data_IF_784265753186
#
_entry.id   IF_784265753186
#
_cell.length_a   1.000
_cell.length_b   1.000
_cell.length_c   1.000
_cell.angle_alpha   90.00
_cell.angle_beta   90.00
_cell.angle_gamma   90.00
#
_symmetry.space_group_name_H-M   'P 1'
#
loop_
_entity.id
_entity.type
_entity.pdbx_description
1 polymer ?
#
# COMPACT_ATOMS: atom_id res chain seq x y z
N UNK A 1 -13.22 6.19 4.25
CA UNK A 1 -12.42 5.45 4.79
C UNK A 1 -11.66 6.40 5.72
N UNK A 2 -11.81 5.91 7.63
CA UNK A 2 -11.06 6.14 8.19
C UNK A 2 -9.97 5.10 8.93
N UNK A 3 -9.11 5.57 9.27
CA UNK A 3 -7.94 4.90 10.33
C UNK A 3 -6.65 5.62 10.06
N UNK A 4 -6.01 4.81 10.99
CA UNK A 4 -3.95 5.49 10.80
C UNK A 4 -3.25 4.38 10.84
N UNK A 5 -2.10 4.20 10.68
CA UNK A 5 -1.38 2.99 11.09
C UNK A 5 -1.04 3.15 12.23
N UNK A 6 -1.47 3.77 13.27
CA UNK A 6 -1.53 4.04 14.62
C UNK A 6 -2.44 3.32 15.61
N UNK A 7 -3.80 3.10 14.21
CA UNK A 7 -4.88 2.45 15.07
C UNK A 7 -4.64 1.27 15.70
N UNK A 8 -5.76 1.09 17.03
CA UNK A 8 -5.08 -0.52 17.70
C UNK A 8 -5.50 -1.45 16.93
N UNK A 9 -6.04 -1.46 15.91
CA UNK A 9 -6.40 -2.92 14.64
C UNK A 9 -4.94 -2.90 13.98
N UNK A 10 -4.24 -2.07 13.62
CA UNK A 10 -3.24 -1.91 12.96
C UNK A 10 -1.45 -1.88 13.74
N UNK A 11 -1.84 -2.06 15.16
CA UNK A 11 -0.66 -2.10 16.10
C UNK A 11 -0.12 -3.81 15.68
N UNK A 12 1.06 -3.60 15.33
CA UNK A 12 2.06 -5.19 15.17
C UNK A 12 2.78 -5.51 15.95
N UNK A 13 2.89 -5.31 17.69
CA UNK A 13 3.80 -5.30 18.19
C UNK A 13 3.68 -6.82 18.63
N UNK A 14 1.94 -7.61 18.91
CA UNK A 14 2.09 -8.77 19.16
C UNK A 14 2.66 -9.95 18.15
N UNK A 15 2.65 -9.32 17.09
CA UNK A 15 2.94 -10.13 15.91
C UNK A 15 4.41 -10.02 15.40
N UNK A 16 4.64 -9.14 15.58
CA UNK A 16 6.20 -8.80 15.95
C UNK A 16 6.71 -9.88 16.79
N UNK A 17 6.24 -9.77 17.92
CA UNK A 17 7.05 -10.12 19.39
C UNK A 17 7.15 -11.65 19.05
N UNK A 18 5.96 -12.47 18.56
CA UNK A 18 5.65 -13.56 18.55
C UNK A 18 5.92 -14.52 17.40
N UNK A 19 5.91 -13.66 16.48
CA UNK A 19 6.48 -14.45 15.10
C UNK A 19 8.13 -14.28 14.87
N UNK A 20 8.95 -13.32 15.44
CA UNK A 20 10.02 -13.33 14.86
C UNK A 20 9.84 -12.72 13.19
N UNK A 21 9.33 -11.39 13.59
CA UNK A 21 9.18 -10.52 12.14
C UNK A 21 9.23 -9.05 12.43
N UNK A 22 9.56 -8.53 11.26
CA UNK A 22 9.25 -6.97 11.14
C UNK A 22 8.08 -6.48 11.14
N UNK A 23 7.25 -5.91 11.60
CA UNK A 23 5.86 -5.14 11.39
C UNK A 23 5.96 -3.81 10.59
N UNK A 24 5.77 -3.27 9.64
CA UNK A 24 5.98 -1.87 9.27
C UNK A 24 4.72 -1.86 9.19
N UNK A 25 4.06 -0.54 9.51
CA UNK A 25 3.03 0.17 8.82
C UNK A 25 2.57 1.43 8.90
N UNK A 26 2.07 1.99 8.00
CA UNK A 26 2.68 3.34 7.10
C UNK A 26 0.89 3.97 6.90
N UNK A 27 1.22 5.65 6.51
CA UNK A 27 -0.47 6.04 5.76
C UNK A 27 0.28 6.27 4.49
N UNK A 28 -1.02 6.79 3.63
CA UNK A 28 -1.08 6.92 2.91
C UNK A 28 -1.87 7.92 2.10
N UNK A 29 -1.84 8.77 1.17
CA UNK A 29 -3.02 10.11 0.95
C UNK A 29 -4.15 9.33 0.31
N UNK A 30 -5.37 9.57 0.38
CA UNK A 30 -6.33 9.28 0.55
C UNK A 30 -7.36 9.96 0.14
N UNK A 31 -8.44 9.99 -0.50
CA UNK A 31 -9.59 10.89 -0.95
C UNK A 31 -9.17 11.26 -2.32
N UNK A 32 -9.64 13.14 -2.53
CA UNK A 32 -9.18 13.62 -3.45
C UNK A 32 -7.58 14.00 -3.90
N UNK A 33 -7.23 14.00 -2.29
CA UNK A 33 -5.19 13.89 -2.31
C UNK A 33 -4.69 12.97 -2.76
N UNK A 34 -5.48 11.78 -2.55
CA UNK A 34 -4.53 10.44 -2.86
C UNK A 34 -5.24 9.85 -4.49
N UNK A 35 -6.30 10.24 -4.63
CA UNK A 35 -6.58 8.90 -5.86
C UNK A 35 -8.20 10.33 -6.77
N UNK A 36 -7.23 11.56 -7.08
CA UNK A 36 -8.31 12.28 -7.72
C UNK A 36 -7.47 12.29 -9.27
N UNK A 37 -8.37 11.96 -9.83
CA UNK A 37 -7.93 11.73 -11.51
C UNK A 37 -8.37 13.31 -12.19
N UNK A 38 -7.71 13.83 -13.06
CA UNK A 38 -8.61 15.34 -13.35
C UNK A 38 -7.14 15.40 -14.79
N UNK A 39 -7.70 15.91 -15.77
CA UNK A 39 -7.27 16.02 -17.02
C UNK A 39 -5.77 17.17 -16.78
N UNK A 40 -6.19 17.92 -16.15
CA UNK A 40 -4.87 19.09 -16.23
C UNK A 40 -4.01 18.68 -15.32
N UNK A 41 -4.24 17.58 -13.97
CA UNK A 41 -2.86 17.48 -13.19
C UNK A 41 -2.28 15.86 -14.26
N UNK A 42 -3.30 15.60 -14.54
CA UNK A 42 -2.11 14.06 -16.04
C UNK A 42 -1.32 15.15 -16.77
N UNK A 43 -1.40 16.29 -17.39
CA UNK A 43 -0.93 17.39 -17.83
C UNK A 43 -0.01 17.68 -16.88
N UNK A 44 0.32 18.04 -16.48
CA UNK A 44 1.83 18.09 -15.01
C UNK A 44 2.30 17.15 -14.75
N UNK A 45 1.70 15.97 -14.34
CA UNK A 45 2.82 14.54 -14.27
C UNK A 45 1.54 13.31 -14.12
N UNK A 46 1.82 12.12 -15.04
CA UNK A 46 1.21 11.23 -14.80
C UNK A 46 1.16 10.18 -13.55
N UNK A 47 2.21 10.50 -12.45
CA UNK A 47 2.21 10.76 -10.86
C UNK A 47 0.89 11.26 -9.99
N UNK A 48 0.52 12.03 -10.97
CA UNK A 48 -0.49 13.16 -9.76
C UNK A 48 -1.90 12.33 -9.44
N UNK A 49 -2.11 11.42 -10.57
CA UNK A 49 -3.29 11.12 -10.33
C UNK A 49 -3.63 9.92 -9.89
N UNK A 50 -2.23 8.89 -8.79
CA UNK A 50 -2.39 7.92 -8.00
C UNK A 50 -1.48 8.42 -6.80
N UNK A 51 -1.25 9.18 -6.54
CA UNK A 51 -0.58 9.57 -5.09
C UNK A 51 -0.29 9.04 -4.33
N UNK A 52 -1.67 8.81 -3.60
CA UNK A 52 -1.65 7.03 -2.60
C UNK A 52 -1.15 5.80 -3.50
N UNK A 53 -1.11 5.56 -4.27
CA UNK A 53 -0.45 4.04 -4.59
C UNK A 53 1.27 5.03 -4.73
N UNK A 54 1.74 5.76 -5.21
CA UNK A 54 2.96 6.74 -5.19
C UNK A 54 3.70 6.50 -3.77
N UNK A 55 2.45 6.87 -2.94
CA UNK A 55 3.40 6.55 -1.27
C UNK A 55 3.74 5.28 -0.89
N UNK A 56 2.40 4.56 -1.50
CA UNK A 56 2.67 2.86 -1.29
C UNK A 56 4.21 2.54 -2.08
N UNK A 57 4.44 2.79 -3.20
CA UNK A 57 5.69 2.32 -3.76
C UNK A 57 6.54 2.83 -3.45
N UNK A 58 6.69 4.19 -2.61
CA UNK A 58 7.92 5.14 -2.37
C UNK A 58 7.95 3.87 -0.35
N UNK A 59 6.90 3.59 0.00
CA UNK A 59 7.33 2.89 1.30
C UNK A 59 7.89 2.06 1.22
N UNK A 60 7.72 0.77 0.31
CA UNK A 60 8.14 -0.57 -0.77
C UNK A 60 9.72 -0.43 -0.86
N UNK A 61 10.08 0.88 -1.47
CA UNK A 61 11.08 1.45 -1.78
C UNK A 61 12.19 1.78 -0.40
N UNK A 62 11.45 2.65 0.30
CA UNK A 62 12.33 2.52 1.68
C UNK A 62 12.81 1.36 2.28
N UNK A 63 11.52 0.18 2.41
CA UNK A 63 11.61 -0.77 3.05
C UNK A 63 12.35 -1.56 2.64
N UNK A 64 12.61 -1.74 0.91
CA UNK A 64 13.55 -2.46 -0.01
C UNK A 64 15.19 -1.86 0.79
N UNK A 65 15.23 -0.40 0.80
CA UNK A 65 16.41 0.22 1.06
C UNK A 65 17.41 0.27 2.52
N UNK A 66 15.96 -0.21 3.46
CA UNK A 66 16.59 0.29 5.13
C UNK A 66 15.72 -0.74 5.78
N UNK A 67 15.02 -2.00 5.75
CA UNK A 67 14.76 -2.66 6.32
C UNK A 67 15.55 -3.65 7.09
N UNK A 68 16.59 -3.63 6.84
CA UNK A 68 17.71 -4.13 7.14
C UNK A 68 18.67 -3.97 8.36
N UNK A 69 18.46 -2.39 8.73
CA UNK A 69 18.78 -1.53 10.01
C UNK A 69 18.16 -1.82 11.09
N UNK A 70 16.69 -2.53 10.43
CA UNK A 70 16.13 -2.83 11.73
C UNK A 70 15.49 -4.22 11.90
N UNK A 71 16.76 -5.38 11.41
CA UNK A 71 16.84 -6.83 11.68
C UNK A 71 15.72 -7.22 10.54
N UNK A 72 15.21 -6.68 9.75
CA UNK A 72 14.11 -7.27 8.34
C UNK A 72 15.20 -7.86 7.32
N UNK A 73 15.02 -8.70 6.70
CA UNK A 73 15.16 -8.95 5.37
C UNK A 73 14.61 -8.42 4.23
N UNK A 74 14.89 -7.43 3.58
CA UNK A 74 14.35 -7.26 2.24
C UNK A 74 14.43 -8.23 1.08
N UNK A 75 14.74 -9.09 0.93
CA UNK A 75 14.22 -10.73 0.45
C UNK A 75 13.61 -11.48 0.50
N UNK A 76 12.43 -10.54 1.69
CA UNK A 76 11.31 -11.58 2.15
C UNK A 76 10.49 -10.84 2.94
N UNK A 77 9.93 -9.59 1.79
CA UNK A 77 8.74 -8.87 2.37
C UNK A 77 7.21 -9.43 1.94
N UNK A 78 6.57 -9.24 2.97
CA UNK A 78 5.05 -9.60 2.48
C UNK A 78 4.07 -8.43 2.99
N UNK A 79 3.52 -8.32 1.74
CA UNK A 79 2.17 -7.64 2.21
C UNK A 79 1.06 -8.38 2.88
N UNK A 80 0.48 -7.46 3.05
CA UNK A 80 -1.15 -8.08 4.19
C UNK A 80 -1.93 -6.48 4.09
N UNK A 81 -3.21 -6.71 3.70
CA UNK A 81 -3.95 -5.68 3.86
C UNK A 81 -5.66 -5.86 3.63
N UNK A 82 -6.48 -5.60 4.30
CA UNK A 82 -7.92 -5.83 5.00
C UNK A 82 -8.82 -4.73 4.32
N UNK A 83 -9.75 -4.78 3.47
CA UNK A 83 -10.44 -4.21 2.35
C UNK A 83 -9.84 -2.77 1.88
N UNK A 84 -9.98 -1.70 1.56
CA UNK A 84 -9.32 -0.90 0.79
C UNK A 84 -7.81 -1.30 0.39
N UNK A 85 -6.81 -1.68 1.79
CA UNK A 85 -5.89 -2.29 1.68
C UNK A 85 -5.61 -3.36 0.81
N UNK A 86 -6.58 -4.41 1.03
CA UNK A 86 -6.61 -5.61 -0.31
C UNK A 86 -6.62 -5.11 -1.56
N UNK A 87 -7.52 -4.24 -1.99
CA UNK A 87 -7.75 -3.52 -2.73
C UNK A 87 -6.17 -2.54 -4.06
N UNK A 88 -5.58 -2.47 -3.03
CA UNK A 88 -4.05 -1.07 -2.90
C UNK A 88 -2.96 -2.42 -3.50
N UNK A 89 -3.30 -3.97 -2.55
CA UNK A 89 -2.50 -4.77 -2.82
C UNK A 89 -2.45 -5.36 -4.22
N UNK A 90 -3.95 -5.79 -4.78
CA UNK A 90 -4.11 -6.51 -6.29
C UNK A 90 -3.52 -4.88 -7.38
N UNK A 91 -3.76 -4.31 -6.99
CA UNK A 91 -3.20 -3.11 -7.89
C UNK A 91 -1.85 -3.37 -7.82
N UNK A 92 -1.09 -3.32 -6.47
CA UNK A 92 0.57 -3.53 -6.73
C UNK A 92 0.70 -4.78 -7.54
N UNK A 93 0.31 -5.97 -7.53
CA UNK A 93 0.90 -6.86 -7.52
C UNK A 93 0.50 -6.73 -9.62
N UNK A 94 0.02 -5.97 -10.54
CA UNK A 94 0.15 -5.90 -11.25
C UNK A 94 0.50 -4.68 -11.72
N UNK A 95 1.09 -3.71 -11.04
CA UNK A 95 1.91 -2.69 -11.10
C UNK A 95 3.89 -2.88 -11.72
N UNK A 96 3.79 -2.91 -12.50
CA UNK A 96 5.74 -2.74 -13.05
C UNK A 96 6.61 -2.48 -12.12
N UNK A 97 6.28 -1.06 -11.12
CA UNK A 97 6.94 0.09 -10.53
C UNK A 97 7.67 -0.95 -9.24
N UNK A 98 6.15 -2.11 -9.08
CA UNK A 98 6.53 -2.48 -7.84
C UNK A 98 7.17 -4.14 -7.31
N UNK A 99 7.69 -4.41 -8.98
CA UNK A 99 8.31 -5.54 -8.99
C UNK A 99 9.78 -5.85 -8.64
N UNK A 100 9.66 -6.80 -7.69
CA UNK A 100 11.01 -7.05 -7.10
C UNK A 100 10.82 -6.01 -5.37
N UNK A 101 10.14 -5.41 -5.04
CA UNK A 101 9.81 -4.48 -3.93
C UNK A 101 9.29 -5.53 -2.71
N UNK A 102 8.47 -6.75 -3.06
CA UNK A 102 7.51 -7.50 -2.03
C UNK A 102 7.94 -8.97 -2.73
N UNK A 103 7.32 -10.14 -2.41
CA UNK A 103 7.53 -11.20 -2.25
C UNK A 103 6.53 -12.56 -1.72
N UNK A 104 5.51 -11.89 -1.44
CA UNK A 104 3.80 -12.56 -0.71
C UNK A 104 3.02 -11.61 -0.78
N UNK A 105 1.62 -11.86 -1.10
CA UNK A 105 0.61 -11.11 -0.24
C UNK A 105 -0.25 -11.66 0.13
N UNK A 106 -0.98 -11.03 1.05
CA UNK A 106 -2.23 -11.87 1.70
C UNK A 106 -3.62 -10.81 1.79
N UNK A 107 -4.22 -10.49 0.99
CA UNK A 107 -5.43 -9.97 0.69
C UNK A 107 -6.95 -10.07 1.26
N UNK A 108 -7.16 -9.43 2.16
CA UNK A 108 -8.55 -9.85 2.97
C UNK A 108 -9.66 -8.55 2.96
N UNK A 109 -10.75 -9.86 2.12
CA UNK A 109 -12.05 -8.73 1.96
C UNK A 109 -12.13 -7.94 1.06
N UNK A 110 -11.21 -8.15 0.17
CA UNK A 110 -11.18 -6.57 -0.94
C UNK A 110 -10.70 -7.39 -2.06
N UNK A 111 -11.08 -6.76 -3.28
CA UNK A 111 -10.90 -7.43 -4.96
C UNK A 111 -10.89 -6.07 -5.53
N UNK A 112 -10.25 -6.25 -6.77
CA UNK A 112 -9.87 -5.05 -7.35
C UNK A 112 -11.04 -5.17 -7.98
N UNK A 113 -11.84 -5.95 -8.67
CA UNK A 113 -13.31 -6.04 -9.28
C UNK A 113 -14.61 -5.53 -8.37
N UNK A 114 -14.19 -5.06 -7.37
CA UNK A 114 -15.48 -4.66 -6.92
C UNK A 114 -15.65 -2.93 -7.50
N UNK A 115 -16.59 -3.49 -8.63
CA UNK A 115 -17.38 -2.25 -9.62
C UNK A 115 -18.22 -1.42 -9.13
N UNK A 116 -18.60 -0.70 -7.86
CA UNK A 116 -18.97 0.78 -7.70
C UNK A 116 -18.89 1.16 -8.64
N UNK A 117 -19.14 0.99 -10.05
CA UNK A 117 -18.99 1.61 -11.09
C UNK A 117 -19.44 3.21 -10.53
N UNK A 118 -19.32 4.24 -10.14
CA UNK A 118 -19.46 5.66 -10.10
C UNK A 118 -19.88 6.84 -11.06
N UNK A 119 -21.06 5.83 -11.87
CA UNK A 119 -21.40 6.99 -13.04
C UNK A 119 -21.32 8.28 -13.36
N UNK A 120 -20.05 8.83 -13.66
CA UNK A 120 -19.77 10.20 -13.64
C UNK A 120 -20.53 10.84 -14.69
N UNK A 121 -22.30 11.00 -14.83
CA UNK A 121 -22.65 11.83 -15.35
C UNK A 121 -22.68 13.31 -15.29
#
# INVERSE_FOLDING_TARGET
>A
MNGSSTSEGCEGSNFARNQDVVVVTFNYRVGIFGFMAHPKLHEKSEKCTNAGLEDMLATLRWIKANIEFFGGNPDNVTLFGVSAGSSAINVLLTCPEAKGLFHAAITQSGSPFNHDEWDLD
#
